data_IF_822876759353
#
_entry.id   IF_822876759353
#
_cell.length_a   1.000
_cell.length_b   1.000
_cell.length_c   1.000
_cell.angle_alpha   90.00
_cell.angle_beta   90.00
_cell.angle_gamma   90.00
#
_symmetry.space_group_name_H-M   'P 1'
#
loop_
_entity.id
_entity.type
_entity.pdbx_description
1 polymer ?
#
# COMPACT_ATOMS: atom_id res chain seq x y z
N UNK A 1 15.68 -12.05 -10.02
CA UNK A 1 15.76 -13.29 -8.35
C UNK A 1 15.15 -12.16 -7.49
N UNK A 2 14.04 -12.16 -6.92
CA UNK A 2 13.18 -11.50 -6.41
C UNK A 2 12.95 -12.20 -4.76
N UNK A 3 14.16 -11.42 -3.87
CA UNK A 3 14.86 -11.95 -3.03
C UNK A 3 13.58 -11.59 -2.09
N UNK A 4 12.17 -12.06 -2.17
CA UNK A 4 11.08 -12.32 -0.90
C UNK A 4 11.66 -12.98 -0.01
N UNK A 5 11.86 -12.84 1.15
CA UNK A 5 12.25 -13.78 1.94
C UNK A 5 11.08 -15.07 2.27
N UNK A 6 11.81 -16.39 1.63
CA UNK A 6 10.72 -17.14 2.10
C UNK A 6 10.10 -17.49 3.45
N UNK A 7 10.52 -16.91 4.26
CA UNK A 7 9.76 -16.81 5.50
C UNK A 7 9.04 -15.75 5.96
N UNK A 8 8.35 -15.12 4.91
CA UNK A 8 7.20 -14.07 5.33
C UNK A 8 6.20 -14.58 5.07
N UNK A 9 5.03 -14.10 5.80
CA UNK A 9 3.57 -14.39 5.35
C UNK A 9 3.03 -13.70 4.58
N UNK A 10 2.12 -14.52 3.47
CA UNK A 10 1.27 -14.11 2.36
C UNK A 10 1.25 -12.62 2.29
N UNK A 11 0.54 -11.88 3.36
CA UNK A 11 0.54 -10.53 3.47
C UNK A 11 1.84 -9.59 3.45
N UNK A 12 2.71 -9.50 3.83
CA UNK A 12 3.78 -9.41 3.65
C UNK A 12 4.50 -9.22 2.55
N UNK A 13 4.25 -10.80 1.61
CA UNK A 13 4.47 -10.89 0.54
C UNK A 13 3.98 -10.16 -0.59
N UNK A 14 2.92 -9.84 -0.63
CA UNK A 14 1.71 -9.01 -1.50
C UNK A 14 2.38 -7.43 -1.10
N UNK A 15 2.31 -7.60 -0.27
CA UNK A 15 2.70 -5.53 0.14
C UNK A 15 4.25 -5.33 -0.70
N UNK A 16 5.42 -6.61 -0.40
CA UNK A 16 6.32 -6.28 -1.27
C UNK A 16 6.53 -6.53 -2.46
N UNK A 17 5.73 -7.07 -3.37
CA UNK A 17 5.31 -7.48 -4.55
C UNK A 17 4.52 -5.70 -5.39
N UNK A 18 3.35 -5.40 -4.45
CA UNK A 18 3.12 -4.18 -4.63
C UNK A 18 4.19 -3.20 -4.86
N UNK A 19 4.96 -2.84 -3.83
CA UNK A 19 6.16 -1.89 -3.68
C UNK A 19 6.91 -2.47 -4.44
N UNK A 20 7.29 -3.32 -5.39
CA UNK A 20 8.40 -3.62 -6.33
C UNK A 20 7.45 -3.51 -7.50
N UNK A 21 6.13 -3.56 -7.94
CA UNK A 21 5.98 -3.31 -9.00
C UNK A 21 5.36 -1.63 -9.22
N UNK A 22 4.87 -0.71 -8.39
CA UNK A 22 4.61 0.49 -8.47
C UNK A 22 6.28 1.06 -8.58
N UNK A 23 7.46 0.65 -7.59
CA UNK A 23 8.47 1.00 -8.06
C UNK A 23 9.49 1.23 -8.92
N UNK A 24 8.58 -0.14 -9.95
CA UNK A 24 8.82 -0.43 -11.54
C UNK A 24 8.62 0.92 -12.23
N UNK A 25 7.24 1.80 -11.63
CA UNK A 25 6.66 2.69 -12.63
C UNK A 25 7.16 3.98 -11.98
N UNK A 26 8.45 3.95 -11.40
CA UNK A 26 9.22 5.46 -10.86
C UNK A 26 8.35 6.28 -9.86
N UNK A 27 8.86 7.33 -9.39
CA UNK A 27 7.58 7.98 -8.34
C UNK A 27 7.38 9.26 -9.36
N UNK A 28 6.42 10.30 -8.35
CA UNK A 28 5.56 11.04 -9.04
C UNK A 28 4.35 10.38 -9.58
N UNK A 29 3.66 8.77 -8.75
CA UNK A 29 2.66 8.29 -9.11
C UNK A 29 1.07 8.69 -8.54
N UNK A 30 0.12 8.82 -9.20
CA UNK A 30 -1.20 8.69 -8.15
C UNK A 30 -0.60 7.26 -7.57
N UNK A 31 -1.93 7.78 -6.43
CA UNK A 31 -1.96 6.59 -5.39
C UNK A 31 -2.73 5.38 -6.44
N UNK A 32 -2.40 3.89 -5.72
CA UNK A 32 -3.25 2.91 -6.56
C UNK A 32 -3.10 2.22 -5.52
N UNK A 33 -4.91 1.52 -5.92
CA UNK A 33 -6.07 0.72 -4.98
C UNK A 33 -5.73 -0.63 -5.49
N UNK A 34 -5.42 -1.90 -4.46
CA UNK A 34 -5.89 -2.93 -4.69
C UNK A 34 -6.68 -4.07 -4.20
N UNK A 35 -6.98 -5.02 -5.30
CA UNK A 35 -7.65 -6.15 -4.08
C UNK A 35 -6.91 -6.94 -3.61
N UNK A 36 -6.93 -7.67 -2.71
CA UNK A 36 -6.09 -8.39 -2.65
C UNK A 36 -7.20 -9.75 -2.62
N UNK A 37 -6.70 -10.85 -3.31
CA UNK A 37 -7.95 -12.37 -3.90
C UNK A 37 -7.10 -13.49 -3.03
N UNK A 38 -7.84 -14.08 -2.39
CA UNK A 38 -6.82 -15.59 -2.66
C UNK A 38 -6.45 -16.03 -3.55
N UNK A 39 -5.06 -16.83 -3.66
CA UNK A 39 -4.79 -17.02 -4.88
C UNK A 39 -5.17 -18.47 -5.47
N UNK A 40 -5.96 -19.53 -4.49
CA UNK A 40 -6.38 -20.54 -4.70
C UNK A 40 -7.96 -20.51 -5.02
N UNK A 41 -8.65 -19.82 -4.26
CA UNK A 41 -10.09 -18.97 -4.57
C UNK A 41 -9.58 -18.63 -6.38
N UNK A 42 -8.96 -17.49 -6.37
CA UNK A 42 -8.58 -16.88 -7.80
C UNK A 42 -8.77 -18.02 -8.90
N UNK A 43 -7.52 -18.83 -8.59
CA UNK A 43 -7.74 -19.90 -9.57
C UNK A 43 -8.93 -20.93 -9.73
N UNK A 44 -9.37 -21.54 -8.77
CA UNK A 44 -11.17 -21.97 -8.57
C UNK A 44 -11.92 -21.51 -9.57
N UNK A 45 -12.08 -20.25 -9.22
CA UNK A 45 -13.31 -19.27 -9.71
C UNK A 45 -13.49 -19.01 -11.25
N UNK A 46 -11.95 -18.35 -11.15
CA UNK A 46 -11.52 -17.77 -11.88
C UNK A 46 -10.29 -18.24 -13.04
N UNK A 47 -10.27 -19.44 -13.83
CA UNK A 47 -9.22 -19.86 -14.08
C UNK A 47 -8.70 -19.70 -15.45
N UNK A 48 -9.10 -18.64 -16.10
CA UNK A 48 -8.90 -18.15 -17.19
C UNK A 48 -8.31 -17.03 -17.06
N UNK A 49 -8.47 -16.12 -16.06
CA UNK A 49 -7.70 -15.23 -15.32
C UNK A 49 -6.18 -15.61 -14.69
N UNK A 50 -6.56 -16.54 -13.81
CA UNK A 50 -5.50 -17.45 -12.99
C UNK A 50 -4.03 -17.30 -14.41
N UNK A 51 -4.78 -18.51 -15.57
CA UNK A 51 -3.82 -18.62 -16.56
C UNK A 51 -3.22 -17.40 -17.31
N UNK A 52 -3.66 -16.20 -17.39
CA UNK A 52 -3.09 -15.00 -18.05
C UNK A 52 -2.12 -13.83 -16.70
N UNK A 53 -2.60 -14.31 -16.03
CA UNK A 53 -1.41 -13.82 -14.55
C UNK A 53 -0.30 -15.08 -14.28
N UNK A 54 0.12 -16.08 -14.82
CA UNK A 54 0.74 -17.62 -14.88
C UNK A 54 0.52 -17.61 -13.32
N UNK A 55 -0.80 -17.81 -12.29
CA UNK A 55 -0.86 -18.78 -11.36
C UNK A 55 -0.92 -20.12 -11.71
N UNK A 56 -0.36 -21.15 -11.90
CA UNK A 56 -0.98 -22.40 -12.36
C UNK A 56 -0.76 -22.77 -11.42
N UNK A 57 -0.47 -24.15 -11.27
CA UNK A 57 -0.27 -25.20 -10.14
C UNK A 57 1.27 -25.38 -9.98
N UNK A 58 1.87 -25.02 -10.78
CA UNK A 58 3.51 -24.89 -10.23
C UNK A 58 3.53 -23.55 -9.53
N UNK A 59 3.18 -22.69 -9.65
CA UNK A 59 3.31 -21.29 -9.16
C UNK A 59 3.41 -21.13 -7.56
N UNK A 60 4.94 -21.10 -7.29
CA UNK A 60 4.92 -20.76 -5.43
C UNK A 60 4.00 -19.45 -4.78
N UNK A 61 2.99 -19.15 -5.72
CA UNK A 61 2.24 -17.66 -5.21
C UNK A 61 1.64 -18.36 -4.05
N UNK A 62 1.79 -19.01 -3.44
CA UNK A 62 0.98 -19.43 -2.10
C UNK A 62 0.71 -17.86 -1.69
N UNK A 63 -0.94 -17.68 -1.07
CA UNK A 63 -1.31 -16.37 -0.14
C UNK A 63 -2.03 -15.72 -0.93
N UNK A 64 -1.95 -14.52 -1.40
CA UNK A 64 -2.65 -13.71 -1.92
C UNK A 64 -2.23 -12.83 -3.65
N UNK A 65 -3.37 -12.81 -4.22
CA UNK A 65 -3.07 -12.47 -5.81
C UNK A 65 -3.32 -10.78 -5.68
N UNK A 66 -2.56 -9.70 -5.75
CA UNK A 66 -2.77 -8.43 -6.04
C UNK A 66 -3.70 -7.85 -7.59
N UNK A 67 -4.34 -7.52 -7.49
CA UNK A 67 -5.34 -7.01 -8.44
C UNK A 67 -5.16 -5.48 -8.84
N UNK A 68 -5.22 -4.35 -9.11
CA UNK A 68 -4.80 -3.11 -9.03
C UNK A 68 -6.10 -3.11 -9.59
N UNK A 69 -7.19 -1.98 -8.87
CA UNK A 69 -8.05 -1.02 -8.89
C UNK A 69 -7.92 -0.13 -10.01
N UNK A 70 -9.42 0.34 -10.51
CA UNK A 70 -8.91 1.50 -10.90
C UNK A 70 -8.93 3.11 -10.17
N UNK A 71 -8.20 3.98 -11.14
CA UNK A 71 -7.41 5.09 -10.67
C UNK A 71 -7.63 5.78 -9.36
N UNK A 72 -6.89 5.84 -8.49
CA UNK A 72 -7.43 7.05 -7.31
C UNK A 72 -7.94 8.42 -7.99
N UNK A 73 -8.88 9.04 -7.51
CA UNK A 73 -8.47 10.01 -7.86
C UNK A 73 -8.33 11.10 -6.99
N UNK A 74 -7.39 11.89 -8.02
CA UNK A 74 -6.35 12.75 -7.49
C UNK A 74 -6.76 14.31 -7.45
N UNK A 75 -8.34 14.24 -7.34
CA UNK A 75 -9.02 16.24 -7.00
C UNK A 75 -9.64 15.73 -5.65
N UNK A 76 -9.91 14.81 -4.87
CA UNK A 76 -10.37 13.98 -3.49
C UNK A 76 -9.55 13.98 -2.57
N UNK A 77 -10.02 14.30 -1.48
CA UNK A 77 -9.24 13.42 -0.49
C UNK A 77 -9.03 12.16 -0.12
N UNK A 78 -7.91 11.16 -0.04
CA UNK A 78 -8.03 9.96 0.03
C UNK A 78 -9.21 9.21 1.17
N UNK A 79 -9.54 9.95 1.85
CA UNK A 79 -10.18 9.48 3.13
C UNK A 79 -11.90 9.41 2.57
N UNK A 80 -12.13 11.04 1.69
CA UNK A 80 -13.70 10.53 1.14
C UNK A 80 -13.74 9.40 0.48
N UNK A 81 -12.25 9.71 -0.52
CA UNK A 81 -12.47 8.42 -1.58
C UNK A 81 -12.51 6.86 -0.95
N UNK A 82 -11.53 6.59 0.16
CA UNK A 82 -11.77 5.20 0.43
C UNK A 82 -13.33 4.78 1.51
N UNK A 83 -13.80 5.74 1.68
CA UNK A 83 -15.61 5.79 2.20
C UNK A 83 -16.37 5.45 1.54
N UNK A 84 -15.66 5.62 -0.13
CA UNK A 84 -16.62 4.81 -0.83
C UNK A 84 -16.51 3.84 -1.66
N UNK A 85 -15.45 3.14 -1.08
CA UNK A 85 -15.58 1.69 -1.44
C UNK A 85 -16.42 0.73 -1.08
N UNK A 86 -16.55 -0.32 -1.81
CA UNK A 86 -17.35 -1.38 -1.20
C UNK A 86 -16.91 -2.65 -1.79
N UNK A 87 -16.13 -3.51 -1.13
CA UNK A 87 -15.10 -4.69 -1.57
C UNK A 87 -16.48 -5.63 -1.77
N UNK A 88 -16.52 -6.87 -2.40
CA UNK A 88 -17.20 -8.00 -2.48
C UNK A 88 -16.50 -9.02 -1.66
N UNK A 89 -17.63 -10.36 -1.55
CA UNK A 89 -17.45 -11.28 -0.81
C UNK A 89 -15.54 -12.06 -1.07
N UNK A 90 -15.19 -11.84 -2.38
CA UNK A 90 -14.20 -12.85 -3.23
C UNK A 90 -13.16 -11.99 -2.68
N UNK A 91 -13.02 -10.45 -2.54
CA UNK A 91 -11.62 -9.82 -1.69
C UNK A 91 -11.63 -10.07 -0.48
N UNK A 92 -10.28 -10.82 -0.10
CA UNK A 92 -10.19 -11.05 1.34
C UNK A 92 -9.16 -9.77 1.62
N UNK A 93 -8.77 -8.74 1.00
CA UNK A 93 -8.62 -7.35 2.04
C UNK A 93 -7.77 -6.81 0.40
N UNK A 94 -7.43 -5.37 0.93
CA UNK A 94 -6.81 -4.63 0.20
C UNK A 94 -5.63 -4.06 0.32
N UNK A 95 -5.37 -3.24 -0.57
CA UNK A 95 -4.07 -2.66 -0.33
C UNK A 95 -3.50 -1.36 -1.02
N UNK A 96 -3.25 -0.34 -0.52
CA UNK A 96 -2.94 1.08 -1.23
C UNK A 96 -1.25 1.51 -1.08
N UNK A 97 -0.48 1.82 -2.28
CA UNK A 97 0.71 2.31 -2.57
C UNK A 97 0.30 3.86 -2.65
N UNK A 98 0.87 4.90 -2.33
CA UNK A 98 0.60 6.20 -1.95
C UNK A 98 1.92 6.97 -1.59
N UNK A 99 2.09 8.19 -2.30
CA UNK A 99 3.66 8.86 -1.68
C UNK A 99 3.21 10.12 -0.97
N UNK A 100 4.20 10.13 -0.11
CA UNK A 100 3.91 11.22 1.26
C UNK A 100 5.08 12.37 1.54
N UNK A 101 4.95 13.19 1.62
CA UNK A 101 5.80 14.36 2.29
C UNK A 101 5.55 14.13 3.94
N UNK A 102 6.95 12.95 4.48
CA UNK A 102 7.70 13.41 5.80
C UNK A 102 7.98 14.37 6.05
N UNK A 103 8.20 14.51 7.43
CA UNK A 103 9.53 14.95 8.23
C UNK A 103 10.35 13.93 9.29
N UNK A 104 11.12 14.24 9.44
CA UNK A 104 11.95 13.20 10.08
C UNK A 104 11.36 13.17 12.13
N UNK A 105 11.59 13.12 13.27
CA UNK A 105 11.14 13.70 14.32
C UNK A 105 12.11 14.70 14.77
N UNK A 106 12.85 14.95 14.17
CA UNK A 106 13.89 16.33 14.86
C UNK A 106 13.43 17.45 13.92
N UNK A 107 12.40 17.21 12.73
CA UNK A 107 12.04 18.46 12.07
C UNK A 107 10.17 18.63 12.84
N UNK A 108 9.65 17.71 12.82
CA UNK A 108 8.50 17.73 13.55
C UNK A 108 8.05 18.64 14.62
N UNK A 109 8.88 18.24 15.45
CA UNK A 109 9.34 19.42 16.73
C UNK A 109 9.43 21.13 16.40
N UNK A 110 9.76 21.18 15.33
CA UNK A 110 9.27 22.68 14.84
C UNK A 110 8.33 23.30 13.96
N UNK A 111 7.46 22.31 14.13
CA UNK A 111 6.37 22.66 13.22
C UNK A 111 5.59 23.52 13.60
N UNK A 112 5.65 24.58 13.25
CA UNK A 112 4.73 25.85 13.76
C UNK A 112 3.05 25.11 14.53
N UNK A 113 2.22 25.64 15.90
CA UNK A 113 1.66 25.20 16.62
C UNK A 113 0.42 26.18 15.97
N UNK A 114 -1.09 25.31 14.91
CA UNK A 114 -2.13 26.51 15.22
C UNK A 114 -2.33 26.65 13.80
N UNK A 115 -1.48 25.84 12.89
CA UNK A 115 -1.58 26.32 11.46
C UNK A 115 -2.90 25.44 11.06
N UNK A 116 -3.48 26.24 9.83
CA UNK A 116 -4.36 25.28 9.04
C UNK A 116 -3.78 23.97 8.45
N UNK A 117 -4.67 23.07 7.56
CA UNK A 117 -4.44 21.73 7.38
C UNK A 117 -3.26 22.22 5.92
N UNK A 118 -3.77 23.06 5.11
CA UNK A 118 -3.30 23.47 3.90
C UNK A 118 -1.90 24.71 4.37
N UNK A 119 -1.81 25.29 5.46
CA UNK A 119 -0.81 25.80 5.62
C UNK A 119 0.22 25.14 6.73
N UNK A 120 0.21 23.81 7.00
CA UNK A 120 1.46 22.44 7.48
C UNK A 120 1.56 22.10 6.37
N UNK A 121 0.70 21.67 5.19
CA UNK A 121 0.98 21.06 3.83
C UNK A 121 2.19 22.14 3.21
N UNK A 122 2.00 23.01 3.26
CA UNK A 122 2.86 24.36 2.48
C UNK A 122 4.14 24.26 3.33
N UNK A 123 4.11 24.60 4.60
CA UNK A 123 5.27 24.15 5.81
C UNK A 123 6.42 22.97 5.43
N UNK A 124 5.52 22.03 5.48
CA UNK A 124 6.19 20.50 4.76
C UNK A 124 6.62 20.35 3.84
N UNK A 125 6.31 20.70 2.65
CA UNK A 125 6.67 21.08 1.64
C UNK A 125 7.94 22.16 1.23
N UNK A 126 8.04 22.65 2.06
CA UNK A 126 9.04 23.42 2.16
C UNK A 126 10.45 23.51 2.93
N UNK A 127 9.98 22.00 3.67
CA UNK A 127 11.40 21.80 5.08
C UNK A 127 12.06 21.50 4.15
N UNK A 128 13.37 21.51 4.33
CA UNK A 128 14.99 21.40 3.94
C UNK A 128 14.69 19.46 4.31
N UNK A 129 14.69 19.19 5.21
CA UNK A 129 14.56 17.78 5.98
C UNK A 129 13.39 16.80 5.71
N UNK A 130 12.78 17.59 4.66
CA UNK A 130 11.56 16.78 4.20
C UNK A 130 11.63 15.57 3.15
N UNK A 131 11.16 14.38 3.88
CA UNK A 131 11.76 13.39 3.26
C UNK A 131 10.38 12.82 2.64
N UNK A 132 10.46 11.84 1.28
CA UNK A 132 9.26 11.60 0.70
C UNK A 132 9.66 9.91 0.81
N UNK A 133 8.20 9.43 0.79
CA UNK A 133 8.34 8.05 1.09
C UNK A 133 7.19 7.75 0.17
N UNK A 134 7.53 6.42 -0.17
CA UNK A 134 6.12 5.53 -0.79
C UNK A 134 6.11 4.46 0.72
N UNK A 135 4.26 4.59 0.91
CA UNK A 135 4.07 3.37 1.67
C UNK A 135 3.09 2.54 0.91
N UNK A 136 3.51 1.21 1.01
CA UNK A 136 2.30 0.43 0.62
C UNK A 136 1.89 -0.34 1.84
N UNK A 137 0.47 -0.03 1.49
CA UNK A 137 -0.29 -0.72 3.17
C UNK A 137 -1.23 -1.41 2.91
N UNK A 138 -1.58 -2.68 3.67
CA UNK A 138 -2.34 -3.87 3.15
C UNK A 138 -2.96 -4.24 4.04
N UNK A 139 -4.86 -4.35 3.92
CA UNK A 139 -5.53 -5.04 5.48
C UNK A 139 -5.89 -6.57 4.87
N UNK A 140 -6.23 -7.20 5.62
CA UNK A 140 -7.10 -8.21 5.52
C UNK A 140 -8.76 -8.05 6.54
N UNK A 141 -9.29 -8.46 5.83
CA UNK A 141 -11.46 -8.46 6.78
C UNK A 141 -10.56 -9.14 8.16
N UNK A 142 -9.90 -10.16 8.17
CA UNK A 142 -9.53 -10.41 9.80
C UNK A 142 -9.06 -9.49 10.94
N UNK A 143 -8.84 -8.41 10.21
CA UNK A 143 -7.97 -7.27 10.91
C UNK A 143 -6.28 -7.59 10.80
N UNK A 144 -5.72 -8.50 9.82
CA UNK A 144 -4.43 -8.74 9.84
C UNK A 144 -3.90 -7.42 8.91
N UNK A 145 -2.79 -6.65 9.49
CA UNK A 145 -2.06 -5.31 8.74
C UNK A 145 -1.15 -5.60 8.65
N UNK A 146 -0.14 -5.03 7.52
CA UNK A 146 1.39 -5.32 7.10
C UNK A 146 0.98 -3.70 6.14
N UNK A 147 2.50 -2.83 6.41
CA UNK A 147 2.99 -2.34 5.60
C UNK A 147 4.18 -2.46 4.95
N UNK A 148 4.99 -1.72 4.24
CA UNK A 148 6.57 -1.52 3.27
C UNK A 148 6.40 -0.11 3.43
N UNK A 149 7.71 0.70 3.66
CA UNK A 149 7.85 1.94 3.23
C UNK A 149 9.04 1.93 2.75
N UNK A 150 9.42 2.74 1.89
CA UNK A 150 10.45 3.24 0.81
C UNK A 150 10.37 4.16 1.03
N UNK A 151 12.19 4.68 1.09
CA UNK A 151 12.34 6.21 0.81
C UNK A 151 13.00 6.26 -0.10
N UNK A 152 12.51 7.45 -1.21
CA UNK A 152 13.11 8.28 -2.15
C UNK A 152 14.43 8.50 -2.28
N UNK A 153 15.36 8.55 -1.05
CA UNK A 153 16.88 8.94 -1.03
C UNK A 153 17.54 7.42 -0.56
N UNK A 154 17.01 6.49 -0.53
CA UNK A 154 17.00 4.93 -0.48
C UNK A 154 16.65 4.07 -1.38
N UNK A 155 16.28 4.11 -2.65
CA UNK A 155 15.26 3.56 -3.41
C UNK A 155 15.90 2.34 -3.53
N UNK A 156 15.98 1.35 -3.13
CA UNK A 156 16.43 0.15 -3.27
C UNK A 156 15.45 -0.86 -2.46
N UNK A 157 15.48 -1.86 -3.62
CA UNK A 157 14.31 -3.25 -2.69
C UNK A 157 15.32 -4.57 -1.31
N UNK A 158 16.33 -3.56 -1.20
CA UNK A 158 17.40 -4.22 0.14
C UNK A 158 16.80 -3.01 1.13
N UNK A 159 16.45 -2.15 1.39
CA UNK A 159 16.19 -0.57 1.86
C UNK A 159 14.70 -0.52 2.59
N UNK A 160 13.75 -1.35 1.64
CA UNK A 160 12.26 -1.33 2.27
C UNK A 160 11.89 -1.98 3.47
N UNK A 161 11.20 -0.93 4.52
CA UNK A 161 11.05 -1.14 5.85
C UNK A 161 9.76 -1.55 5.99
N UNK A 162 9.86 -2.92 6.39
CA UNK A 162 8.40 -3.94 6.70
C UNK A 162 7.76 -3.76 8.07
N UNK A 163 6.19 -3.43 8.05
CA UNK A 163 5.54 -3.64 10.21
C UNK A 163 4.26 -3.45 9.54
N UNK A 164 3.66 -4.09 10.42
CA UNK A 164 2.50 -3.75 10.92
C UNK A 164 1.58 -2.53 11.39
N UNK A 165 2.55 -1.64 12.12
CA UNK A 165 2.18 -0.57 12.56
C UNK A 165 3.15 0.66 12.00
N UNK A 166 3.73 0.41 10.76
CA UNK A 166 4.73 1.48 10.54
C UNK A 166 3.63 2.48 10.04
N UNK A 167 2.32 2.40 9.71
CA UNK A 167 1.59 3.39 9.04
C UNK A 167 -0.07 3.05 9.28
N UNK A 168 -0.29 3.28 11.32
CA UNK A 168 -1.47 2.63 11.72
C UNK A 168 -2.84 3.74 10.69
N UNK A 169 -2.85 4.65 10.57
CA UNK A 169 -3.77 5.81 10.25
C UNK A 169 -3.93 5.74 8.80
N UNK A 170 -3.20 5.11 8.01
CA UNK A 170 -3.77 4.28 6.73
C UNK A 170 -4.52 2.63 6.40
N UNK A 171 -3.34 2.05 7.51
CA UNK A 171 -4.36 0.64 7.89
C UNK A 171 -5.81 0.98 8.30
N UNK A 172 -5.81 1.82 9.36
CA UNK A 172 -7.42 1.75 10.07
C UNK A 172 -8.15 2.36 8.86
N UNK A 173 -7.98 3.21 8.28
CA UNK A 173 -8.76 4.11 6.92
C UNK A 173 -8.82 2.94 5.84
N UNK A 174 -7.98 2.18 5.60
CA UNK A 174 -8.07 0.57 4.65
C UNK A 174 -9.43 -0.20 5.25
N UNK A 175 -9.14 -0.71 6.86
CA UNK A 175 -9.70 -1.50 7.00
C UNK A 175 -11.37 -1.12 7.28
N UNK A 176 -11.89 0.29 7.33
CA UNK A 176 -12.97 1.18 7.34
C UNK A 176 -13.84 0.43 6.02
N UNK A 177 -13.03 0.22 5.15
CA UNK A 177 -13.49 0.32 3.77
C UNK A 177 -14.56 -1.50 3.30
N UNK A 178 -14.18 -2.32 4.90
CA UNK A 178 -14.53 -3.60 4.50
C UNK A 178 -15.66 -3.20 6.05
N UNK A 179 -15.87 -2.18 6.68
CA UNK A 179 -16.93 -1.97 7.34
C UNK A 179 -18.20 -1.60 6.79
N UNK A 180 -19.48 -2.03 7.29
CA UNK A 180 -20.80 -2.10 6.96
C UNK A 180 -21.62 -0.70 7.47
#
# INVERSE_FOLDING_TARGET
MSNTPMAANPLTRAVLEIDEYVSGLGWDQPARLFALVDTARLRAEQPSLADRLGLGEESENSGLTPIEQDEVPTGKPLDEFLATIAWPDAVAGCALAVERLMLPPSAEAQVPKGLTEAALTKWVAGHPDRQEVRMTVAVLRDGTRESALRLREKDSPTEVLTGSDLVPGLAEALAATFEE
#
